data_IF_721107189241
#
_entry.id   IF_721107189241
#
_cell.length_a   1.000
_cell.length_b   1.000
_cell.length_c   1.000
_cell.angle_alpha   90.00
_cell.angle_beta   90.00
_cell.angle_gamma   90.00
#
_symmetry.space_group_name_H-M   'P 1'
#
loop_
_entity.id
_entity.type
_entity.pdbx_description
1 polymer ?
#
# COMPACT_ATOMS: atom_id res chain seq x y z
N UNK A 1 10.56 46.55 41.54
CA UNK A 1 9.47 45.93 40.62
C UNK A 1 9.53 44.71 39.33
N UNK A 2 9.68 43.49 39.54
CA UNK A 2 10.15 42.65 38.92
C UNK A 2 8.79 42.49 38.31
N UNK A 3 9.17 42.90 36.54
CA UNK A 3 7.88 42.69 35.41
C UNK A 3 8.11 40.91 35.69
N UNK A 4 6.52 40.60 35.69
CA UNK A 4 6.43 38.72 35.48
C UNK A 4 6.11 39.59 33.45
N UNK A 5 6.88 38.82 32.96
CA UNK A 5 6.72 38.10 31.53
C UNK A 5 5.89 37.37 31.05
N UNK A 6 4.45 36.92 31.32
CA UNK A 6 4.11 35.79 30.71
C UNK A 6 3.80 35.79 29.34
N UNK A 7 4.75 34.92 28.98
CA UNK A 7 4.57 34.84 27.50
C UNK A 7 3.45 33.44 26.93
N UNK A 8 2.97 34.27 26.08
CA UNK A 8 1.34 33.22 25.72
C UNK A 8 2.34 31.95 24.30
N UNK A 9 2.70 31.45 24.64
CA UNK A 9 3.22 30.42 23.67
C UNK A 9 3.27 29.20 23.30
N UNK A 10 3.26 28.51 24.79
CA UNK A 10 3.62 27.32 25.23
C UNK A 10 2.47 26.11 24.96
N UNK A 11 0.66 26.52 25.18
CA UNK A 11 -0.44 26.07 25.38
C UNK A 11 -0.66 25.78 23.58
N UNK A 12 -0.17 26.31 22.28
CA UNK A 12 -0.75 26.16 20.91
C UNK A 12 0.63 25.40 20.29
N UNK A 13 2.10 25.76 20.73
CA UNK A 13 2.48 24.24 20.32
C UNK A 13 2.20 22.94 20.80
N UNK A 14 1.81 22.79 22.06
CA UNK A 14 1.28 21.70 22.75
C UNK A 14 0.60 21.00 22.31
N UNK A 15 -0.71 22.08 22.36
CA UNK A 15 -1.75 21.10 21.27
C UNK A 15 -1.36 21.08 19.62
N UNK A 16 -0.67 21.39 19.04
CA UNK A 16 -0.50 21.60 17.75
C UNK A 16 0.23 20.01 17.60
N UNK A 17 1.25 20.02 18.88
CA UNK A 17 1.35 18.64 18.90
C UNK A 17 1.00 17.53 18.96
N UNK A 18 0.27 17.39 19.83
CA UNK A 18 -1.15 16.60 20.33
C UNK A 18 -1.56 16.36 18.98
N UNK A 19 -2.56 17.78 18.07
CA UNK A 19 -3.25 16.90 17.19
C UNK A 19 -2.72 16.35 16.18
N UNK A 20 -1.38 16.44 15.58
CA UNK A 20 -0.41 16.12 14.97
C UNK A 20 -0.16 14.25 15.16
N UNK A 21 0.02 14.18 16.53
CA UNK A 21 0.27 12.76 16.96
C UNK A 21 -1.33 11.82 16.67
N UNK A 22 -2.29 12.68 16.92
CA UNK A 22 -3.20 11.96 16.55
C UNK A 22 -3.92 11.77 14.89
N UNK A 23 -3.05 12.77 13.89
CA UNK A 23 -3.32 13.06 12.40
C UNK A 23 -2.64 11.90 12.28
N UNK A 24 -0.65 11.32 12.55
CA UNK A 24 0.08 10.37 11.98
C UNK A 24 -1.01 9.11 12.92
N UNK A 25 -1.44 9.21 13.64
CA UNK A 25 -1.91 7.74 14.19
C UNK A 25 -3.13 7.44 13.03
N UNK A 26 -4.18 8.25 12.66
CA UNK A 26 -5.11 8.23 12.22
C UNK A 26 -4.53 8.04 10.53
N UNK A 27 -3.56 8.37 10.10
CA UNK A 27 -2.90 8.47 8.93
C UNK A 27 -2.32 6.50 8.95
N UNK A 28 -1.58 6.35 10.00
CA UNK A 28 -0.76 4.82 10.07
C UNK A 28 -2.10 3.93 10.09
N UNK A 29 -2.98 4.14 10.96
CA UNK A 29 -4.71 3.14 10.84
C UNK A 29 -5.66 3.14 9.85
N UNK A 30 -5.19 4.65 9.27
CA UNK A 30 -6.31 4.42 7.78
C UNK A 30 -5.26 3.89 6.67
N UNK A 31 -4.03 3.37 6.81
CA UNK A 31 -3.55 2.55 5.55
C UNK A 31 -3.14 1.51 5.91
N UNK A 32 -3.09 1.08 7.07
CA UNK A 32 -3.44 -0.71 7.63
C UNK A 32 -4.85 -1.34 7.35
N UNK A 33 -5.69 -0.27 7.82
CA UNK A 33 -7.21 -0.84 7.46
C UNK A 33 -7.82 -0.41 5.90
N UNK A 34 -7.14 0.42 4.66
CA UNK A 34 -7.27 0.57 3.38
C UNK A 34 -7.76 -1.19 3.06
N UNK A 35 -9.17 -1.15 2.51
CA UNK A 35 -9.34 -2.28 1.75
C UNK A 35 -8.74 -1.98 0.23
N UNK A 36 -8.57 -3.49 -0.03
CA UNK A 36 -8.02 -3.65 -1.77
C UNK A 36 -8.82 -3.05 -2.76
N UNK A 37 -10.45 -3.11 -2.26
CA UNK A 37 -11.74 -2.90 -3.13
C UNK A 37 -12.49 -2.04 -2.97
N UNK A 38 -12.77 -0.56 -3.58
CA UNK A 38 -13.92 0.37 -3.71
C UNK A 38 -15.19 -0.63 -2.86
N UNK A 39 -15.55 -1.41 -3.13
CA UNK A 39 -17.24 -2.20 -2.83
C UNK A 39 -16.76 -3.15 -1.41
N UNK A 40 -15.60 -3.08 -0.98
CA UNK A 40 -15.56 -3.43 0.43
C UNK A 40 -14.97 -2.80 1.55
N UNK A 41 -15.41 -1.39 1.18
CA UNK A 41 -15.35 -0.56 2.20
C UNK A 41 -16.63 -0.03 2.78
N UNK A 42 -16.78 -1.05 3.41
CA UNK A 42 -17.71 -1.31 4.52
C UNK A 42 -17.39 -0.42 6.25
N UNK A 43 -18.09 0.07 7.03
CA UNK A 43 -17.82 1.19 8.03
C UNK A 43 -17.28 -0.26 9.16
N UNK A 44 -17.47 -1.46 8.99
CA UNK A 44 -17.08 -2.31 9.53
C UNK A 44 -15.58 -2.99 9.39
N UNK A 45 -14.84 -2.39 8.48
CA UNK A 45 -13.75 -3.02 8.27
C UNK A 45 -13.09 -1.80 9.00
N UNK A 46 -13.26 -0.44 9.34
CA UNK A 46 -12.45 0.32 10.17
C UNK A 46 -12.58 -0.19 11.22
N UNK A 47 -13.36 -0.97 12.05
CA UNK A 47 -13.18 -1.17 13.32
C UNK A 47 -12.26 -2.59 13.53
N UNK A 48 -11.81 -3.22 12.56
CA UNK A 48 -10.76 -4.05 12.67
C UNK A 48 -9.45 -3.75 13.56
N UNK A 49 -9.18 -4.34 14.22
CA UNK A 49 -7.96 -4.32 14.93
C UNK A 49 -6.61 -5.06 14.41
N UNK A 50 -6.02 -4.18 13.89
CA UNK A 50 -4.90 -4.62 13.10
C UNK A 50 -3.61 -4.92 13.93
N UNK A 51 -3.58 -6.94 13.76
CA UNK A 51 -2.48 -7.51 14.41
C UNK A 51 -1.16 -6.67 14.21
N UNK A 52 -0.90 -6.43 13.27
CA UNK A 52 0.73 -6.20 13.07
C UNK A 52 0.80 -4.95 13.73
N UNK A 53 -0.27 -3.60 13.95
CA UNK A 53 0.38 -2.84 14.70
C UNK A 53 0.75 -2.96 15.95
N UNK A 54 -0.18 -4.08 17.03
CA UNK A 54 -0.02 -4.42 18.02
C UNK A 54 1.69 -5.15 18.00
N UNK A 55 2.08 -6.39 17.33
CA UNK A 55 3.14 -6.94 17.35
C UNK A 55 4.30 -5.66 17.04
N UNK A 56 3.56 -4.36 16.39
CA UNK A 56 5.17 -3.60 15.98
C UNK A 56 5.32 -2.88 17.34
N UNK A 57 3.92 -2.50 18.10
CA UNK A 57 4.11 -2.07 19.16
C UNK A 57 5.13 -2.58 20.44
N UNK A 58 4.24 -3.62 20.44
CA UNK A 58 5.03 -4.60 21.41
C UNK A 58 5.83 -4.35 21.73
N UNK A 59 6.99 -4.91 20.27
CA UNK A 59 8.51 -5.00 20.04
C UNK A 59 8.86 -3.86 20.14
N UNK A 60 8.46 -3.30 19.74
CA UNK A 60 8.90 -1.63 20.16
C UNK A 60 9.11 -1.54 21.45
N UNK A 61 7.99 -1.76 22.74
CA UNK A 61 7.90 -1.49 23.82
C UNK A 61 8.85 -2.35 24.33
N UNK A 62 9.21 -3.28 23.76
CA UNK A 62 10.18 -4.18 24.91
C UNK A 62 11.84 -4.36 24.30
N UNK A 63 11.43 -3.25 23.81
CA UNK A 63 13.22 -3.06 23.38
C UNK A 63 14.01 -1.97 24.49
N UNK A 64 14.75 -2.40 25.04
CA UNK A 64 15.60 -1.17 26.01
C UNK A 64 15.93 0.07 25.68
N UNK A 65 15.70 0.97 26.82
CA UNK A 65 16.06 2.30 26.30
C UNK A 65 17.14 2.67 25.84
N UNK A 66 18.68 2.00 25.92
CA UNK A 66 19.88 2.03 25.04
C UNK A 66 19.80 1.92 23.67
N UNK A 67 18.84 0.90 23.04
CA UNK A 67 18.34 0.58 21.92
C UNK A 67 17.54 1.85 20.67
N UNK A 68 17.75 3.17 21.61
CA UNK A 68 16.78 4.12 21.13
C UNK A 68 17.28 4.34 19.11
N UNK A 69 18.00 3.47 18.58
CA UNK A 69 18.86 3.85 17.44
C UNK A 69 18.01 2.29 16.54
N UNK A 70 18.04 1.23 17.54
CA UNK A 70 17.41 0.49 16.45
C UNK A 70 15.86 0.65 16.84
N UNK A 71 15.20 0.88 17.30
CA UNK A 71 13.59 1.43 17.61
C UNK A 71 13.20 2.69 16.06
N UNK A 72 14.32 3.40 15.96
CA UNK A 72 14.01 4.58 15.19
C UNK A 72 13.99 3.52 13.74
N UNK A 73 15.16 2.99 13.48
CA UNK A 73 15.63 1.68 12.24
C UNK A 73 14.64 1.26 11.74
N UNK A 74 13.56 0.30 13.25
CA UNK A 74 12.48 -0.15 13.01
C UNK A 74 11.13 0.47 12.29
N UNK A 75 11.12 1.96 12.85
CA UNK A 75 9.47 2.63 12.61
C UNK A 75 9.98 3.24 11.35
N UNK A 76 11.20 3.09 10.88
CA UNK A 76 11.70 3.67 9.40
C UNK A 76 10.83 2.81 8.53
N UNK A 77 11.71 1.81 8.76
CA UNK A 77 11.02 0.39 8.27
C UNK A 77 10.13 -0.17 8.04
N UNK A 78 9.25 -0.22 9.00
CA UNK A 78 7.79 -0.34 9.20
C UNK A 78 6.86 0.47 8.39
N UNK A 79 6.88 2.11 8.90
CA UNK A 79 6.52 2.87 7.87
C UNK A 79 6.86 3.07 6.24
N UNK A 80 8.18 2.58 6.08
CA UNK A 80 8.77 2.38 4.44
C UNK A 80 7.84 1.15 3.52
N UNK A 81 7.65 0.39 4.27
CA UNK A 81 6.60 -1.01 4.04
C UNK A 81 5.24 -0.42 4.02
N UNK A 82 4.98 0.09 5.47
CA UNK A 82 3.23 0.40 4.57
C UNK A 82 3.39 1.58 4.00
N UNK A 83 4.07 2.36 3.50
CA UNK A 83 3.90 3.42 2.55
C UNK A 83 4.20 2.73 1.12
N UNK A 84 4.69 1.61 0.94
CA UNK A 84 4.49 0.85 -0.41
C UNK A 84 3.86 0.25 -0.21
N UNK A 85 3.43 -0.29 0.94
CA UNK A 85 1.95 -0.85 0.82
C UNK A 85 1.03 0.02 0.12
N UNK A 86 0.22 0.61 0.76
CA UNK A 86 -0.40 2.18 0.62
C UNK A 86 -0.57 2.25 -1.04
N UNK A 87 0.33 2.77 -1.88
CA UNK A 87 0.57 2.88 -2.57
C UNK A 87 0.32 1.52 -3.49
N UNK A 88 0.87 0.67 -3.69
CA UNK A 88 0.38 -0.40 -4.06
C UNK A 88 -0.95 -0.52 -4.13
N UNK A 89 -1.67 -0.71 -2.93
CA UNK A 89 -3.04 -0.66 -2.75
C UNK A 89 -4.51 0.14 -3.76
N UNK A 90 -3.85 1.29 -4.02
CA UNK A 90 -3.87 2.49 -4.62
C UNK A 90 -4.18 2.30 -6.30
N UNK A 91 -3.00 1.29 -6.41
CA UNK A 91 -2.72 1.17 -7.65
C UNK A 91 -3.59 -0.41 -8.43
N UNK A 92 -3.70 -1.24 -7.34
CA UNK A 92 -4.43 -2.52 -7.46
C UNK A 92 -6.12 -2.23 -7.17
N UNK A 93 -6.46 -1.63 -6.52
CA UNK A 93 -7.86 -0.68 -6.87
C UNK A 93 -7.84 -0.03 -8.39
N UNK A 94 -7.12 0.64 -8.76
CA UNK A 94 -7.09 1.08 -10.55
C UNK A 94 -7.08 -0.06 -11.46
N UNK A 95 -6.10 -0.23 -11.48
CA UNK A 95 -6.20 -1.65 -12.13
C UNK A 95 -7.06 -2.87 -11.77
N UNK A 96 -7.79 -3.09 -10.91
CA UNK A 96 -8.92 -4.14 -10.33
C UNK A 96 -10.22 -3.49 -11.52
N UNK A 97 -10.44 -1.85 -11.27
CA UNK A 97 -11.58 -1.14 -11.95
C UNK A 97 -11.23 -1.13 -13.15
N UNK A 98 -10.59 -1.07 -13.89
CA UNK A 98 -9.76 -0.81 -15.24
C UNK A 98 -9.83 -2.35 -15.97
N UNK A 99 -9.24 -3.22 -15.65
CA UNK A 99 -8.38 -4.56 -15.58
C UNK A 99 -9.39 -5.82 -15.29
N UNK A 100 -9.59 -5.63 -14.15
CA UNK A 100 -10.12 -6.25 -13.48
C UNK A 100 -9.43 -7.56 -13.00
N UNK A 101 -7.75 -6.84 -12.88
CA UNK A 101 -6.77 -7.37 -12.17
C UNK A 101 -5.71 -6.98 -10.88
N UNK A 102 -5.34 -7.23 -10.08
CA UNK A 102 -4.32 -6.67 -9.27
C UNK A 102 -2.62 -6.30 -10.53
N UNK A 103 -2.53 -5.25 -9.74
CA UNK A 103 -1.21 -4.64 -10.15
C UNK A 103 0.18 -5.63 -9.69
N UNK A 104 0.34 -5.66 -11.34
CA UNK A 104 2.27 -6.64 -11.64
C UNK A 104 3.40 -5.35 -11.66
N UNK A 105 4.17 -4.69 -10.45
CA UNK A 105 5.13 -4.09 -10.49
C UNK A 105 6.20 -4.61 -11.72
N UNK A 106 6.18 -5.86 -11.64
CA UNK A 106 7.12 -6.76 -13.07
C UNK A 106 6.81 -6.14 -14.36
N UNK A 107 5.40 -6.57 -14.40
CA UNK A 107 4.91 -6.33 -15.96
C UNK A 107 4.34 -4.60 -16.40
N UNK A 108 3.60 -4.66 -15.17
CA UNK A 108 2.96 -3.35 -15.59
C UNK A 108 3.93 -2.18 -15.57
N UNK A 109 4.93 -1.70 -14.88
CA UNK A 109 5.63 -0.63 -15.14
C UNK A 109 6.06 -0.41 -16.35
N UNK A 110 6.12 -1.38 -17.38
CA UNK A 110 6.31 -1.20 -19.01
C UNK A 110 5.26 -0.39 -19.89
N UNK A 111 4.43 -0.37 -18.81
CA UNK A 111 2.61 0.31 -19.31
C UNK A 111 2.89 1.88 -18.95
N UNK A 112 3.87 2.00 -18.21
CA UNK A 112 3.33 3.67 -17.35
C UNK A 112 3.64 4.59 -17.90
N UNK A 113 4.26 4.38 -19.77
CA UNK A 113 4.32 5.59 -20.48
C UNK A 113 2.97 5.78 -20.71
N UNK A 114 2.33 4.56 -21.45
CA UNK A 114 1.21 4.40 -22.28
C UNK A 114 0.34 5.01 -21.19
N UNK A 115 -0.08 4.91 -20.18
CA UNK A 115 -1.00 5.34 -18.81
C UNK A 115 -0.94 6.53 -18.91
N UNK A 116 0.22 7.24 -19.31
CA UNK A 116 0.00 8.78 -18.54
C UNK A 116 0.02 9.25 -19.90
N UNK A 117 0.28 9.13 -21.34
CA UNK A 117 -0.57 9.18 -22.36
C UNK A 117 -1.81 9.06 -22.41
N UNK A 118 -2.17 8.17 -21.93
CA UNK A 118 -3.65 7.36 -21.90
C UNK A 118 -4.70 8.76 -21.39
N UNK A 119 -4.01 9.40 -20.36
CA UNK A 119 -4.48 10.34 -19.48
C UNK A 119 -4.64 11.15 -19.99
N UNK A 120 -3.35 11.96 -20.43
CA UNK A 120 -3.40 13.03 -21.32
C UNK A 120 -4.36 13.29 -22.11
N UNK A 121 -4.35 12.43 -23.19
CA UNK A 121 -5.47 12.15 -24.51
C UNK A 121 -6.98 12.36 -24.01
N UNK A 122 -7.20 11.33 -22.59
CA UNK A 122 -8.38 11.08 -21.89
C UNK A 122 -9.43 12.72 -21.37
N UNK A 123 -8.32 13.57 -20.99
CA UNK A 123 -8.58 14.69 -20.18
C UNK A 123 -7.96 15.97 -20.31
N UNK A 124 -6.95 15.98 -21.53
CA UNK A 124 -6.61 16.64 -22.25
C UNK A 124 -5.35 17.53 -21.29
N UNK A 125 -3.89 17.78 -22.16
CA UNK A 125 -3.03 17.86 -21.80
C UNK A 125 -2.07 18.23 -20.33
N UNK A 126 -3.51 19.85 -20.03
CA UNK A 126 -3.52 20.46 -18.82
C UNK A 126 -3.95 19.74 -17.94
N UNK A 127 -5.09 19.18 -18.09
CA UNK A 127 -5.72 18.44 -16.74
C UNK A 127 -5.14 17.48 -16.11
N UNK A 128 -5.00 16.56 -17.60
CA UNK A 128 -4.04 15.49 -17.50
C UNK A 128 -3.05 15.10 -16.75
N UNK A 129 -2.31 16.01 -17.13
CA UNK A 129 -0.79 16.36 -16.42
C UNK A 129 -0.89 16.91 -14.88
N UNK A 130 -2.05 17.44 -14.70
CA UNK A 130 -2.02 17.93 -13.10
C UNK A 130 -2.65 17.00 -12.71
N UNK A 131 -3.33 16.32 -13.05
CA UNK A 131 -4.04 14.91 -12.72
C UNK A 131 -2.71 13.75 -12.02
N UNK A 132 -1.71 13.61 -12.96
CA UNK A 132 -0.69 12.77 -13.00
C UNK A 132 0.74 13.52 -12.03
N UNK A 133 0.59 14.73 -12.04
CA UNK A 133 1.82 15.45 -10.54
C UNK A 133 0.94 15.00 -9.64
N UNK A 134 -0.40 15.29 -9.23
CA UNK A 134 -1.46 14.97 -7.60
C UNK A 134 -0.81 14.00 -7.46
N UNK A 135 -1.14 13.08 -8.33
CA UNK A 135 -1.25 11.43 -8.20
C UNK A 135 0.55 11.21 -7.73
N UNK A 136 1.43 11.73 -8.08
CA UNK A 136 2.64 11.38 -8.28
C UNK A 136 3.05 12.10 -6.84
N UNK A 137 2.55 12.80 -6.46
CA UNK A 137 2.76 13.93 -4.69
C UNK A 137 2.39 13.42 -3.75
N UNK A 138 1.06 12.57 -4.46
CA UNK A 138 0.58 11.68 -3.26
C UNK A 138 1.37 10.55 -3.28
N UNK A 139 1.46 9.78 -4.14
CA UNK A 139 2.50 8.99 -3.62
C UNK A 139 3.52 8.70 -3.21
N UNK A 140 4.19 10.21 -2.87
CA UNK A 140 5.22 10.54 -2.84
C UNK A 140 5.57 11.04 -0.93
N UNK A 141 3.69 12.18 -0.87
CA UNK A 141 3.47 11.95 0.54
C UNK A 141 3.28 10.86 1.35
N UNK A 142 3.02 9.84 0.68
CA UNK A 142 2.81 8.55 1.48
C UNK A 142 4.20 7.82 1.84
N UNK A 143 4.94 7.72 1.16
CA UNK A 143 6.25 7.58 1.28
C UNK A 143 6.64 8.07 2.32
N UNK A 144 6.62 9.31 2.35
CA UNK A 144 7.64 10.05 3.41
C UNK A 144 6.91 9.95 4.63
N UNK A 145 5.25 10.56 4.71
CA UNK A 145 4.54 10.47 5.88
C UNK A 145 4.26 9.65 6.64
N UNK A 146 3.74 8.37 6.13
CA UNK A 146 4.02 7.04 6.83
C UNK A 146 5.45 6.85 7.62
N UNK A 147 6.36 7.06 7.43
CA UNK A 147 7.58 6.65 8.20
C UNK A 147 7.74 7.43 9.42
N UNK A 148 7.49 8.60 9.27
CA UNK A 148 7.49 10.03 9.87
C UNK A 148 6.57 9.77 10.59
N UNK A 149 5.29 9.67 10.57
CA UNK A 149 4.19 9.18 11.26
C UNK A 149 4.41 8.18 12.37
N UNK A 150 5.11 6.87 11.95
CA UNK A 150 5.17 5.62 12.76
C UNK A 150 6.22 6.00 13.67
N UNK A 151 7.30 6.65 13.40
CA UNK A 151 8.26 7.32 13.89
C UNK A 151 7.86 8.42 15.03
N UNK A 152 7.01 9.12 15.37
CA UNK A 152 6.46 9.96 15.99
C UNK A 152 5.46 9.27 17.16
N UNK A 153 4.66 8.27 16.34
CA UNK A 153 3.91 7.33 17.42
C UNK A 153 5.01 6.16 18.28
N UNK A 154 6.06 5.74 17.93
CA UNK A 154 6.93 5.03 18.39
C UNK A 154 7.55 6.16 19.27
N UNK A 155 8.09 7.38 18.62
CA UNK A 155 8.80 8.02 19.83
C UNK A 155 7.77 8.22 21.21
N UNK A 156 6.36 8.82 20.55
CA UNK A 156 5.44 8.95 21.96
C UNK A 156 5.68 7.93 22.98
N UNK A 157 4.58 6.46 22.73
CA UNK A 157 4.90 5.48 23.09
C UNK A 157 6.28 5.12 24.00
N UNK A 158 7.39 5.17 23.23
CA UNK A 158 8.41 4.86 24.22
C UNK A 158 8.81 6.22 25.03
N UNK A 159 8.26 7.39 25.25
CA UNK A 159 8.48 8.51 26.15
C UNK A 159 7.23 7.85 27.45
N UNK A 160 6.11 7.56 27.11
CA UNK A 160 4.80 6.79 27.76
C UNK A 160 4.83 5.72 28.22
N UNK A 161 6.14 4.77 28.15
CA UNK A 161 6.35 3.45 28.42
C UNK A 161 5.01 2.29 29.46
N UNK A 162 4.97 3.41 30.46
CA UNK A 162 3.86 2.77 31.54
C UNK A 162 2.26 2.56 31.12
N UNK A 163 1.97 3.88 30.69
CA UNK A 163 0.42 3.75 30.46
C UNK A 163 0.59 2.81 28.76
N UNK A 164 1.46 3.53 28.00
CA UNK A 164 1.37 2.92 26.30
C UNK A 164 1.40 0.94 26.09
N UNK A 165 2.46 0.83 27.45
CA UNK A 165 2.49 -0.96 27.67
C UNK A 165 1.29 -1.59 28.12
N UNK A 166 0.40 -0.96 29.11
CA UNK A 166 -0.55 -1.69 29.30
C UNK A 166 -1.81 -1.22 28.51
N UNK A 167 -1.90 -0.65 27.57
CA UNK A 167 -2.81 0.26 26.69
C UNK A 167 -2.53 -0.87 25.25
N UNK A 168 -1.08 -0.95 25.36
CA UNK A 168 -0.95 -2.40 24.14
C UNK A 168 -1.39 -3.83 24.79
N UNK A 169 -1.15 -3.83 26.07
CA UNK A 169 -1.26 -5.60 26.64
C UNK A 169 -2.95 -5.66 26.73
N UNK A 170 -4.03 -4.97 26.89
CA UNK A 170 -5.68 -4.26 26.51
C UNK A 170 -6.10 -4.84 25.64
N UNK A 171 -5.38 -4.16 24.37
CA UNK A 171 -5.44 -3.73 23.27
C UNK A 171 -5.32 -5.60 22.75
N UNK A 172 -3.93 -5.93 22.99
CA UNK A 172 -3.53 -7.19 22.50
C UNK A 172 -4.39 -8.47 23.17
N UNK A 173 -5.16 -7.95 24.31
CA UNK A 173 -5.40 -9.23 24.69
C UNK A 173 -7.33 -9.54 24.48
N UNK A 174 -7.42 -8.27 24.08
CA UNK A 174 -9.08 -7.82 23.20
C UNK A 174 -8.67 -8.01 22.27
N UNK A 175 -7.66 -8.42 21.28
CA UNK A 175 -7.17 -8.98 20.37
C UNK A 175 -7.86 -10.39 19.86
N UNK A 176 -6.91 -11.00 21.08
CA UNK A 176 -6.95 -12.51 20.94
C UNK A 176 -8.28 -13.17 21.94
N UNK A 177 -9.06 -11.96 22.60
CA UNK A 177 -10.70 -12.29 22.75
C UNK A 177 -11.34 -12.56 21.76
N UNK A 178 -11.12 -11.35 21.34
CA UNK A 178 -11.92 -10.76 19.57
C UNK A 178 -11.92 -11.74 18.46
N UNK A 179 -10.60 -12.74 18.55
CA UNK A 179 -9.99 -13.72 17.57
C UNK A 179 -10.26 -14.76 17.89
N UNK A 180 -10.31 -15.35 19.06
CA UNK A 180 -10.85 -16.80 19.96
C UNK A 180 -12.42 -17.05 19.62
N UNK A 181 -13.25 -15.68 20.02
CA UNK A 181 -14.49 -15.93 19.73
C UNK A 181 -14.98 -15.72 18.32
N UNK A 182 -14.13 -15.59 17.26
CA UNK A 182 -14.14 -15.55 16.09
C UNK A 182 -15.98 -14.44 15.41
N UNK A 183 -15.94 -13.49 16.46
CA UNK A 183 -16.45 -12.35 16.07
C UNK A 183 -16.16 -11.84 14.50
N UNK A 184 -17.19 -12.25 13.86
CA UNK A 184 -17.23 -11.61 12.34
C UNK A 184 -18.31 -10.18 12.36
N UNK A 185 -18.01 -9.51 11.48
CA UNK A 185 -18.58 -8.29 11.32
C UNK A 185 -18.00 -7.19 10.08
N UNK A 186 -19.07 -7.85 9.16
CA UNK A 186 -19.06 -7.28 7.49
C UNK A 186 -17.83 -7.78 7.24
N UNK A 187 -18.29 -9.01 6.41
CA UNK A 187 -17.88 -9.66 4.96
C UNK A 187 -16.77 -10.63 5.91
N UNK A 188 -15.73 -10.61 7.37
CA UNK A 188 -14.83 -11.17 7.60
C UNK A 188 -14.86 -11.11 9.09
N UNK A 189 -13.57 -11.29 9.80
CA UNK A 189 -13.10 -11.42 11.18
C UNK A 189 -12.52 -10.20 11.78
N UNK A 190 -13.35 -9.66 12.63
CA UNK A 190 -12.52 -8.24 13.26
C UNK A 190 -11.19 -8.36 14.09
N UNK A 191 -10.63 -9.57 13.72
CA UNK A 191 -9.31 -10.10 14.03
C UNK A 191 -8.17 -9.94 12.46
N UNK A 192 -7.87 -8.75 12.02
CA UNK A 192 -7.31 -8.65 10.63
C UNK A 192 -5.70 -8.82 10.47
N UNK A 193 -5.21 -9.71 9.61
CA UNK A 193 -4.04 -9.76 9.37
C UNK A 193 -4.19 -9.71 7.42
N UNK A 194 -4.70 -8.46 7.05
CA UNK A 194 -4.84 -8.04 6.09
C UNK A 194 -3.71 -7.47 5.66
N UNK A 195 -2.92 -6.66 5.97
CA UNK A 195 -1.80 -6.35 5.31
C UNK A 195 -0.60 -6.97 5.04
N UNK A 196 -0.39 -7.74 6.35
CA UNK A 196 0.75 -8.84 6.30
C UNK A 196 0.65 -10.14 5.16
N UNK A 197 -0.26 -10.23 4.72
CA UNK A 197 -1.24 -11.69 3.62
C UNK A 197 -1.28 -10.64 2.68
N UNK A 198 -1.41 -9.42 2.47
CA UNK A 198 -1.29 -8.89 1.12
C UNK A 198 0.17 -8.67 0.40
N UNK A 199 1.07 -8.20 1.69
CA UNK A 199 2.33 -8.06 1.10
C UNK A 199 2.54 -9.33 1.08
N UNK A 200 2.65 -10.57 1.65
CA UNK A 200 3.41 -12.04 1.78
C UNK A 200 2.36 -12.30 -0.26
N UNK A 201 1.74 -12.49 -0.30
CA UNK A 201 0.71 -12.74 -1.22
C UNK A 201 1.63 -12.16 -2.64
N UNK A 202 2.23 -10.48 -2.80
CA UNK A 202 2.62 -9.79 -3.23
C UNK A 202 4.35 -10.51 -3.38
N UNK A 203 4.66 -10.70 -2.51
CA UNK A 203 5.81 -11.45 -3.01
C UNK A 203 6.32 -12.73 -3.03
N UNK A 204 5.49 -13.87 -2.81
CA UNK A 204 5.37 -14.67 -3.08
C UNK A 204 4.94 -14.96 -4.87
N UNK A 205 4.04 -14.27 -5.59
CA UNK A 205 3.89 -14.06 -6.48
C UNK A 205 5.29 -14.12 -8.05
N UNK A 206 6.31 -13.19 -7.72
CA UNK A 206 7.14 -12.67 -7.97
C UNK A 206 8.45 -14.10 -8.83
N UNK A 207 8.32 -14.96 -8.35
CA UNK A 207 9.14 -16.21 -8.54
C UNK A 207 8.40 -16.84 -9.87
N UNK A 208 7.09 -16.89 -9.90
CA UNK A 208 6.57 -17.50 -10.65
C UNK A 208 5.95 -16.61 -11.96
N UNK A 209 5.93 -15.61 -11.78
CA UNK A 209 6.38 -13.73 -12.83
C UNK A 209 7.48 -13.97 -13.84
N UNK A 210 8.24 -14.35 -12.49
CA UNK A 210 9.86 -14.56 -13.63
C UNK A 210 10.42 -15.71 -14.38
N UNK A 211 9.33 -16.73 -14.08
CA UNK A 211 9.47 -17.94 -14.66
C UNK A 211 8.72 -17.77 -15.94
N UNK A 212 7.37 -17.46 -15.80
CA UNK A 212 6.69 -17.43 -16.69
C UNK A 212 7.17 -16.50 -18.21
N UNK A 213 7.65 -15.73 -17.52
CA UNK A 213 8.48 -14.25 -18.47
C UNK A 213 9.63 -14.91 -19.38
N UNK A 214 10.47 -16.05 -18.26
CA UNK A 214 11.03 -16.66 -19.30
C UNK A 214 10.67 -17.67 -19.95
N UNK A 215 9.48 -18.57 -19.51
CA UNK A 215 8.81 -19.69 -20.62
C UNK A 215 8.10 -18.72 -21.90
N UNK A 216 7.62 -17.65 -21.62
CA UNK A 216 7.39 -16.70 -22.76
C UNK A 216 8.17 -16.63 -23.48
N UNK A 217 9.20 -15.69 -22.95
CA UNK A 217 10.76 -15.66 -24.13
C UNK A 217 11.08 -16.67 -24.69
N UNK A 218 11.43 -17.59 -24.23
CA UNK A 218 11.53 -19.07 -24.97
C UNK A 218 10.74 -19.48 -26.34
N UNK A 219 9.81 -19.47 -25.65
CA UNK A 219 8.68 -19.83 -26.84
C UNK A 219 8.33 -18.46 -27.81
N UNK A 220 8.82 -17.60 -27.39
CA UNK A 220 8.57 -16.40 -28.34
C UNK A 220 9.94 -16.39 -29.44
N UNK A 221 10.73 -17.07 -29.04
CA UNK A 221 12.14 -17.61 -29.70
C UNK A 221 11.85 -18.36 -30.51
N UNK A 222 11.14 -19.84 -30.07
CA UNK A 222 11.04 -20.86 -30.74
C UNK A 222 9.40 -20.43 -31.87
N UNK A 223 9.57 -19.95 -32.42
CA UNK A 223 8.50 -19.47 -33.89
C UNK A 223 8.74 -20.69 -34.98
N UNK A 224 7.50 -21.49 -35.13
CA UNK A 224 7.95 -22.67 -36.00
C UNK A 224 7.19 -22.12 -37.42
N UNK A 225 6.99 -21.04 -37.45
CA UNK A 225 6.79 -20.17 -38.81
C UNK A 225 7.47 -19.14 -39.32
N UNK A 226 8.78 -18.69 -38.14
CA UNK A 226 9.85 -18.01 -38.70
C UNK A 226 10.35 -18.18 -39.91
N UNK A 227 10.96 -19.58 -40.48
CA UNK A 227 11.35 -19.61 -41.31
C UNK A 227 10.98 -20.14 -42.58
N UNK A 228 9.55 -20.18 -42.89
CA UNK A 228 8.24 -20.72 -44.03
C UNK A 228 8.83 -19.03 -44.23
N UNK A 229 8.36 -19.24 -45.80
CA UNK A 229 8.71 -17.65 -47.15
C UNK A 229 7.18 -17.21 -46.66
N UNK A 230 7.06 -16.26 -46.42
CA UNK A 230 6.04 -15.25 -45.91
C UNK A 230 5.05 -15.50 -47.25
N UNK A 231 5.38 -15.74 -48.72
CA UNK A 231 4.37 -16.51 -50.00
C UNK A 231 3.99 -17.38 -49.78
N UNK A 232 4.01 -18.56 -48.87
CA UNK A 232 3.92 -20.18 -48.22
C UNK A 232 2.79 -20.04 -46.73
N UNK A 233 2.88 -18.89 -46.19
CA UNK A 233 2.15 -18.33 -45.52
C UNK A 233 0.56 -17.67 -45.64
N UNK A 234 -0.41 -18.23 -45.18
CA UNK A 234 -1.68 -17.86 -45.13
C UNK A 234 -1.63 -18.10 -46.55
N UNK A 235 -1.97 -19.18 -47.82
CA UNK A 235 -1.82 -18.79 -49.14
C UNK A 235 -3.06 -19.60 -49.38
N UNK A 236 -4.47 -19.96 -48.25
CA UNK A 236 -5.71 -19.81 -48.93
C UNK A 236 -6.22 -18.79 -48.39
N UNK A 237 -5.36 -17.91 -47.89
CA UNK A 237 -6.02 -16.17 -47.72
C UNK A 237 -5.91 -15.27 -49.29
N UNK A 238 -5.46 -16.07 -50.23
CA UNK A 238 -4.61 -15.08 -51.60
C UNK A 238 -6.06 -14.93 -52.10
N UNK A 239 -5.95 -13.49 -52.62
CA UNK A 239 -7.05 -12.96 -53.53
C UNK A 239 -8.49 -12.80 -52.36
N UNK A 240 -8.65 -12.85 -51.27
CA UNK A 240 -8.87 -12.37 -49.91
C UNK A 240 -9.20 -10.97 -49.56
N UNK A 241 -10.24 -10.25 -49.34
CA UNK A 241 -9.95 -9.41 -48.60
C UNK A 241 -10.18 -10.27 -46.90
N UNK A 242 -9.00 -9.62 -46.11
CA UNK A 242 -8.94 -10.37 -44.16
C UNK A 242 -8.92 -9.11 -43.48
N UNK A 243 -10.31 -9.62 -42.56
CA UNK A 243 -9.79 -8.76 -41.78
C UNK A 243 -9.32 -9.08 -40.39
N UNK A 244 -8.89 -8.59 -39.99
CA UNK A 244 -7.83 -9.49 -38.52
C UNK A 244 -8.67 -8.84 -37.44
N UNK A 245 -9.38 -9.64 -36.47
CA UNK A 245 -10.42 -8.45 -35.23
C UNK A 245 -9.43 -8.96 -34.20
N UNK A 246 -9.40 -9.20 -33.56
CA UNK A 246 -8.29 -9.50 -32.08
C UNK A 246 -9.59 -8.88 -31.14
N UNK A 247 -10.12 -9.66 -30.44
CA UNK A 247 -11.35 -9.42 -29.68
C UNK A 247 -10.71 -10.25 -28.19
N UNK A 248 -10.19 -9.34 -27.15
CA UNK A 248 -9.38 -9.55 -26.24
C UNK A 248 -10.43 -9.77 -25.20
N UNK A 249 -10.37 -10.87 -24.28
CA UNK A 249 -11.75 -10.87 -23.55
C UNK A 249 -11.59 -10.12 -22.05
#
# INVERSE_FOLDING_TARGET
MRAVQCGPGLGWRAVGARFLTVLAALLVLLALITPNRLQELEPAAFVRLPLEAVVYLAVVLALPPSLGRVRALLALAAGVVLGLTAVFKFLDVGFLEALNRPFDAVIDWRYAGSLVELVRDSFGEGLGTALLVVAALAAVALLVLLPLSVLRVTRVAARHRGPASKAVAALASLWLVLAVLDVRVGGGTLASRDTAGYVYGQVSRIPSELRDQQQFAEAAEEDPLRRVAAQELLTGLRGKDVLFVFVES
#
